data_IF_402450808467
#
_entry.id   IF_402450808467
#
_cell.length_a   1.000
_cell.length_b   1.000
_cell.length_c   1.000
_cell.angle_alpha   90.00
_cell.angle_beta   90.00
_cell.angle_gamma   90.00
#
_symmetry.space_group_name_H-M   'P 1'
#
loop_
_entity.id
_entity.type
_entity.pdbx_description
1 polymer ?
#
# COMPACT_ATOMS: atom_id res chain seq x y z
N UNK A 1 -2.37 25.68 -6.85
CA UNK A 1 -2.58 24.51 -6.89
C UNK A 1 -3.94 24.15 -6.63
N UNK A 2 -4.85 23.59 -7.46
CA UNK A 2 -6.09 23.27 -7.34
C UNK A 2 -6.53 21.95 -6.25
N UNK A 3 -7.11 22.49 -5.01
CA UNK A 3 -7.22 21.01 -4.06
C UNK A 3 -8.01 20.38 -4.87
N UNK A 4 -7.84 19.47 -5.77
CA UNK A 4 -8.97 18.43 -5.73
C UNK A 4 -9.27 17.28 -4.78
N UNK A 5 -10.46 17.37 -4.40
CA UNK A 5 -10.97 16.55 -3.06
C UNK A 5 -12.09 15.82 -4.09
N UNK A 6 -11.69 15.06 -4.71
CA UNK A 6 -12.60 14.03 -5.12
C UNK A 6 -12.92 12.64 -4.04
N UNK A 7 -13.68 12.57 -3.88
CA UNK A 7 -14.63 11.89 -2.61
C UNK A 7 -13.20 10.87 -1.59
N UNK A 8 -12.89 11.06 -0.70
CA UNK A 8 -12.35 10.70 0.15
C UNK A 8 -13.06 9.57 0.66
N UNK A 9 -12.56 8.45 0.22
CA UNK A 9 -13.12 6.89 1.05
C UNK A 9 -11.96 7.33 2.64
N UNK A 10 -12.57 7.28 4.19
CA UNK A 10 -11.95 7.33 4.95
C UNK A 10 -11.74 5.70 5.81
N UNK A 11 -10.61 5.45 5.82
CA UNK A 11 -10.50 3.97 5.99
C UNK A 11 -9.36 3.90 7.21
N UNK A 12 -9.70 2.65 7.94
CA UNK A 12 -8.89 2.30 8.95
C UNK A 12 -8.02 0.93 8.21
N UNK A 13 -6.53 1.51 8.59
CA UNK A 13 -5.40 -0.27 8.46
C UNK A 13 -5.09 -0.09 9.46
N UNK A 14 -5.35 -1.21 10.06
CA UNK A 14 -4.63 -2.58 11.00
C UNK A 14 -3.40 -3.09 10.91
N UNK A 15 -2.44 -2.58 11.64
CA UNK A 15 -1.16 -3.58 11.48
C UNK A 15 -1.73 -4.28 12.12
N UNK A 16 -1.30 -5.99 11.83
CA UNK A 16 -1.07 -7.62 12.61
C UNK A 16 -1.53 -7.03 13.94
N UNK A 17 -3.06 -7.81 14.33
CA UNK A 17 -3.28 -7.88 15.57
C UNK A 17 -2.46 -9.03 15.99
N UNK A 18 -1.28 -8.74 16.79
CA UNK A 18 -0.53 -10.01 17.13
C UNK A 18 -0.25 -9.75 18.57
N UNK A 19 -0.87 -10.48 19.38
CA UNK A 19 -0.83 -10.66 21.01
C UNK A 19 0.25 -10.21 21.69
N UNK A 20 1.84 -10.41 21.45
CA UNK A 20 2.90 -9.67 21.45
C UNK A 20 3.58 -8.44 21.03
N UNK A 21 2.89 -7.32 21.33
CA UNK A 21 3.29 -5.99 21.59
C UNK A 21 4.80 -5.75 21.36
N UNK A 22 5.49 -6.59 21.37
CA UNK A 22 7.32 -6.15 21.70
C UNK A 22 7.86 -6.36 20.37
N UNK A 23 7.08 -7.32 19.90
CA UNK A 23 7.79 -8.00 18.53
C UNK A 23 7.29 -7.54 17.64
N UNK A 24 6.12 -6.66 17.50
CA UNK A 24 5.73 -5.35 16.18
C UNK A 24 6.33 -4.54 15.84
N UNK A 25 6.37 -4.29 14.75
CA UNK A 25 6.76 -2.87 14.10
C UNK A 25 5.52 -2.01 14.60
N UNK A 26 5.99 -0.68 14.84
CA UNK A 26 5.29 0.67 14.95
C UNK A 26 4.82 0.93 13.60
N UNK A 27 4.00 1.83 13.08
CA UNK A 27 3.26 2.45 11.87
C UNK A 27 4.62 3.07 11.23
N UNK A 28 5.34 3.69 12.32
CA UNK A 28 6.68 4.69 11.81
C UNK A 28 7.44 3.66 11.29
N UNK A 29 7.98 2.72 11.41
CA UNK A 29 8.96 2.12 11.45
C UNK A 29 8.45 1.01 10.56
N UNK A 30 7.49 1.00 10.21
CA UNK A 30 6.57 0.09 9.01
C UNK A 30 6.74 1.15 7.82
N UNK A 31 5.98 2.67 7.89
CA UNK A 31 5.94 3.59 6.74
C UNK A 31 7.79 3.43 6.25
N UNK A 32 8.65 3.51 7.18
CA UNK A 32 10.27 4.21 6.66
C UNK A 32 10.53 2.29 5.78
N UNK A 33 9.92 1.32 6.04
CA UNK A 33 10.09 0.03 5.85
C UNK A 33 9.81 -0.04 4.71
N UNK A 34 8.36 0.77 4.18
CA UNK A 34 7.87 0.58 2.49
C UNK A 34 8.55 1.30 2.25
N UNK A 35 9.28 1.97 2.40
CA UNK A 35 9.61 3.75 1.52
C UNK A 35 11.39 3.06 1.18
N UNK A 36 12.49 2.14 2.63
CA UNK A 36 13.44 1.96 1.72
C UNK A 36 12.88 0.45 0.96
N UNK A 37 11.91 -0.51 1.26
CA UNK A 37 11.94 -1.42 0.22
C UNK A 37 11.35 -0.93 -1.04
N UNK A 38 10.40 0.30 -1.40
CA UNK A 38 10.23 0.78 -2.69
C UNK A 38 11.56 1.00 -3.32
N UNK A 39 12.31 2.07 -2.35
CA UNK A 39 13.18 2.69 -3.12
C UNK A 39 14.37 1.21 -3.51
N UNK A 40 14.42 0.14 -3.15
CA UNK A 40 15.17 -0.45 -3.92
C UNK A 40 14.20 -1.81 -4.70
N UNK A 41 13.01 -1.24 -5.45
CA UNK A 41 12.50 -2.11 -6.12
C UNK A 41 12.06 -3.55 -5.51
N UNK A 42 11.96 -3.68 -4.16
CA UNK A 42 11.38 -5.12 -3.66
C UNK A 42 9.37 -4.69 -3.28
N UNK A 43 9.31 -3.57 -3.12
CA UNK A 43 7.35 -3.52 -3.37
C UNK A 43 6.78 -3.53 -4.91
N UNK A 44 6.90 -5.13 -5.55
CA UNK A 44 6.65 -6.05 -6.41
C UNK A 44 4.64 -5.25 -6.61
N UNK A 45 4.21 -5.34 -7.92
CA UNK A 45 2.75 -5.57 -7.95
C UNK A 45 1.87 -6.81 -7.49
N UNK A 46 0.73 -6.85 -6.98
CA UNK A 46 0.14 -7.12 -6.54
C UNK A 46 -1.30 -7.71 -7.34
N UNK A 47 -1.32 -9.32 -8.02
CA UNK A 47 -2.75 -9.70 -8.96
C UNK A 47 -3.64 -9.63 -8.10
N UNK A 48 -4.86 -9.06 -8.51
CA UNK A 48 -5.81 -9.52 -8.34
C UNK A 48 -6.98 -9.64 -9.32
N UNK A 49 -7.77 -10.88 -9.81
CA UNK A 49 -8.31 -11.17 -10.45
C UNK A 49 -7.64 -10.98 -12.38
N UNK A 50 -8.42 -9.57 -12.76
CA UNK A 50 -7.67 -9.59 -13.90
C UNK A 50 -7.39 -7.91 -13.69
N UNK A 51 -6.86 -7.50 -12.77
CA UNK A 51 -6.33 -6.22 -12.16
C UNK A 51 -4.97 -6.58 -11.57
N UNK A 52 -4.33 -5.83 -11.28
CA UNK A 52 -2.64 -5.66 -10.79
C UNK A 52 -2.70 -4.01 -10.19
N UNK A 53 -1.89 -4.22 -9.06
CA UNK A 53 -2.24 -3.05 -8.27
C UNK A 53 -0.70 -2.58 -8.09
N UNK A 54 0.36 -1.75 -7.90
CA UNK A 54 2.15 -0.96 -7.44
C UNK A 54 1.47 -0.40 -7.05
N UNK A 55 2.75 -0.02 -6.35
CA UNK A 55 2.86 1.30 -5.83
C UNK A 55 4.02 2.08 -6.56
N UNK A 56 3.54 3.10 -7.15
CA UNK A 56 4.68 4.12 -8.21
C UNK A 56 5.74 5.08 -7.16
N UNK A 57 4.52 5.49 -6.54
CA UNK A 57 6.01 6.17 -5.27
C UNK A 57 5.18 5.78 -3.60
N UNK A 58 6.17 6.29 -3.16
CA UNK A 58 6.04 5.64 -1.44
C UNK A 58 6.99 6.44 -0.56
N UNK A 59 6.26 7.94 -0.19
CA UNK A 59 6.98 8.75 0.52
C UNK A 59 6.54 8.50 2.04
N UNK A 60 7.79 8.76 3.13
CA UNK A 60 7.40 9.26 4.46
C UNK A 60 7.42 11.00 4.75
N UNK A 61 7.09 12.10 5.35
CA UNK A 61 7.27 12.56 6.10
C UNK A 61 6.49 12.82 7.44
N UNK A 62 7.53 13.36 8.71
CA UNK A 62 7.15 13.23 9.90
C UNK A 62 6.04 12.13 9.90
N UNK A 63 4.89 12.39 10.35
CA UNK A 63 3.83 10.66 10.56
C UNK A 63 2.42 10.84 9.06
N UNK A 64 3.28 11.36 8.12
CA UNK A 64 2.75 10.93 6.86
C UNK A 64 3.33 10.30 6.01
N UNK A 65 2.49 9.08 5.82
CA UNK A 65 2.97 7.69 4.92
C UNK A 65 1.66 8.25 4.16
N UNK A 66 3.01 8.80 2.67
CA UNK A 66 1.98 8.88 1.30
C UNK A 66 2.46 7.88 0.12
N UNK A 67 1.60 7.27 -0.43
CA UNK A 67 1.53 6.35 -1.30
C UNK A 67 0.76 6.45 -2.76
N UNK A 68 1.27 7.01 -4.15
CA UNK A 68 0.86 6.62 -5.03
C UNK A 68 0.52 5.35 -5.68
N UNK A 69 -0.64 4.84 -5.85
CA UNK A 69 -0.88 3.47 -6.32
C UNK A 69 -0.92 3.21 -7.78
N UNK A 70 -0.48 2.61 -9.01
CA UNK A 70 -1.31 2.55 -9.96
C UNK A 70 -2.07 1.32 -9.87
N UNK A 71 -3.56 1.09 -10.42
CA UNK A 71 -4.03 -0.07 -10.97
C UNK A 71 -4.16 0.04 -12.20
N UNK A 72 -3.78 -1.41 -12.47
CA UNK A 72 -3.48 -1.75 -14.26
C UNK A 72 -4.98 -2.52 -13.92
N UNK A 73 -6.07 -2.10 -15.27
CA UNK A 73 -7.04 -2.78 -15.12
C UNK A 73 -7.66 -2.96 -16.98
N UNK A 74 -7.30 -4.17 -17.55
CA UNK A 74 -7.80 -4.70 -18.65
C UNK A 74 -8.99 -3.79 -19.37
N UNK A 75 -10.16 -4.36 -18.31
CA UNK A 75 -11.73 -3.27 -18.61
C UNK A 75 -11.69 -2.28 -18.72
N UNK A 76 -10.85 -1.05 -18.17
CA UNK A 76 -10.66 -0.24 -18.30
C UNK A 76 -10.97 0.47 -19.56
N UNK A 77 -12.20 1.28 -20.19
CA UNK A 77 -12.29 1.79 -21.60
C UNK A 77 -10.64 2.75 -21.79
N UNK A 78 -10.76 3.05 -23.41
CA UNK A 78 -9.82 3.88 -23.92
C UNK A 78 -10.55 5.22 -24.02
N UNK A 79 -9.29 5.90 -23.14
CA UNK A 79 -9.98 7.75 -23.44
C UNK A 79 -10.80 7.87 -25.09
N UNK A 80 -11.79 8.77 -24.87
CA UNK A 80 -12.22 9.55 -26.47
C UNK A 80 -11.51 10.87 -25.89
N UNK A 81 -10.92 11.32 -27.06
CA UNK A 81 -10.72 12.96 -27.54
C UNK A 81 -11.68 13.71 -28.21
N UNK A 82 -12.22 15.04 -27.86
CA UNK A 82 -12.93 15.42 -29.19
C UNK A 82 -11.87 16.74 -29.31
N UNK A 83 -12.04 17.03 -30.68
CA UNK A 83 -11.04 18.55 -31.20
C UNK A 83 -12.23 19.54 -30.69
N UNK A 84 -12.19 20.31 -29.99
CA UNK A 84 -13.21 21.37 -30.02
C UNK A 84 -13.85 22.02 -30.94
N UNK A 85 -12.86 22.16 -32.02
CA UNK A 85 -12.86 23.18 -33.11
C UNK A 85 -13.72 22.55 -33.90
N UNK A 86 -13.89 21.28 -34.51
CA UNK A 86 -14.42 20.71 -35.35
C UNK A 86 -15.64 19.85 -35.29
N UNK A 87 -15.45 19.34 -33.24
CA UNK A 87 -16.51 18.12 -32.96
C UNK A 87 -15.75 16.59 -33.38
N UNK A 88 -14.97 16.56 -34.00
CA UNK A 88 -14.34 15.18 -34.24
C UNK A 88 -13.97 14.39 -33.22
N UNK A 89 -14.79 13.67 -32.78
CA UNK A 89 -13.97 12.38 -31.68
C UNK A 89 -13.05 11.36 -32.10
N UNK A 90 -12.00 11.57 -31.27
CA UNK A 90 -10.94 9.76 -31.94
C UNK A 90 -10.51 9.24 -30.44
N UNK A 91 -10.96 8.17 -30.97
CA UNK A 91 -10.48 6.78 -29.08
C UNK A 91 -8.83 6.51 -29.53
N UNK A 92 -8.39 6.78 -28.36
CA UNK A 92 -6.72 6.87 -28.61
C UNK A 92 -6.58 4.76 -28.71
N UNK A 93 -5.98 4.32 -29.00
CA UNK A 93 -5.97 3.24 -29.18
C UNK A 93 -4.48 2.67 -28.96
N UNK A 94 -4.32 1.52 -27.69
CA UNK A 94 -3.21 1.24 -26.70
C UNK A 94 -2.57 1.04 -28.11
N UNK A 95 -1.00 1.13 -27.47
CA UNK A 95 0.12 -0.43 -28.45
C UNK A 95 0.29 -1.19 -27.49
N UNK A 96 1.13 -1.97 -28.48
CA UNK A 96 1.41 -3.44 -28.07
C UNK A 96 1.93 -3.67 -26.50
N UNK A 97 1.66 -3.95 -25.35
CA UNK A 97 1.76 -4.16 -24.40
C UNK A 97 1.23 -2.73 -23.40
N UNK A 98 0.91 -2.07 -23.64
CA UNK A 98 0.07 -1.35 -22.55
C UNK A 98 -1.14 -1.50 -22.52
N UNK A 99 -1.41 -1.03 -21.02
CA UNK A 99 -2.25 -1.62 -20.14
C UNK A 99 -2.63 -0.49 -19.67
N UNK A 100 -4.32 0.00 -19.67
CA UNK A 100 -4.94 1.24 -19.36
C UNK A 100 -4.65 0.98 -17.31
N UNK A 101 -4.12 2.10 -17.22
CA UNK A 101 -4.04 2.41 -15.63
C UNK A 101 -4.54 3.74 -15.22
N UNK A 102 -4.75 3.82 -13.76
CA UNK A 102 -5.60 4.61 -12.66
C UNK A 102 -4.44 4.58 -11.29
N UNK A 103 -4.79 5.52 -11.41
CA UNK A 103 -3.71 6.50 -10.16
C UNK A 103 -4.65 7.18 -8.90
N UNK A 104 -4.11 6.41 -7.94
CA UNK A 104 -4.45 6.66 -6.84
C UNK A 104 -4.08 7.34 -5.41
N UNK A 105 -4.00 7.88 -5.13
CA UNK A 105 -3.45 8.28 -3.77
C UNK A 105 -4.04 7.80 -2.47
N UNK A 106 -2.75 7.25 -1.80
CA UNK A 106 -3.69 6.52 -0.27
C UNK A 106 -2.75 7.84 0.57
N UNK A 107 -3.13 8.69 1.71
CA UNK A 107 -2.34 9.45 2.90
C UNK A 107 -2.27 8.51 4.14
N UNK A 108 -1.89 8.17 4.86
CA UNK A 108 -2.07 7.76 6.35
C UNK A 108 -1.68 8.38 7.13
N UNK A 109 -1.80 8.83 8.66
CA UNK A 109 -1.78 8.99 9.80
C UNK A 109 -1.32 8.18 10.48
N UNK A 110 0.17 7.41 10.73
CA UNK A 110 1.47 6.63 11.79
C UNK A 110 1.57 7.78 12.75
N UNK A 111 0.91 8.17 13.11
CA UNK A 111 1.95 8.93 14.45
C UNK A 111 1.37 8.08 15.58
N UNK A 112 2.22 8.24 16.90
CA UNK A 112 2.36 7.16 17.76
C UNK A 112 0.99 7.60 18.42
N UNK A 113 0.10 7.94 18.80
CA UNK A 113 -1.62 8.72 19.09
C UNK A 113 -2.70 7.26 18.57
N UNK A 114 -1.82 6.70 17.47
CA UNK A 114 -2.57 5.45 16.73
C UNK A 114 -1.85 4.41 17.25
N UNK A 115 -1.03 4.19 17.75
CA UNK A 115 -0.01 2.71 18.45
C UNK A 115 -0.79 1.95 19.29
N UNK A 116 -1.69 2.66 20.23
CA UNK A 116 -2.46 1.19 21.08
C UNK A 116 -3.62 0.93 20.29
N UNK A 117 -4.34 1.18 19.42
CA UNK A 117 -5.25 0.46 18.80
C UNK A 117 -4.46 -0.07 17.97
N UNK A 118 -3.54 0.10 17.01
CA UNK A 118 -2.90 -0.33 15.97
C UNK A 118 -4.00 -0.12 14.74
N UNK A 119 -4.70 0.83 14.58
CA UNK A 119 -5.27 1.54 13.68
C UNK A 119 -5.03 2.79 12.92
N UNK A 120 -4.52 3.28 12.38
CA UNK A 120 -4.19 4.14 11.43
C UNK A 120 -4.89 5.01 10.20
N UNK A 121 -5.41 5.81 10.18
CA UNK A 121 -6.48 6.36 9.76
C UNK A 121 -5.72 6.63 8.74
N UNK A 122 -6.59 6.73 7.24
CA UNK A 122 -6.26 6.95 6.04
C UNK A 122 -7.41 7.13 4.81
N UNK A 123 -7.13 8.34 4.22
CA UNK A 123 -7.60 8.59 3.40
C UNK A 123 -7.27 8.21 2.05
N UNK A 124 -8.00 8.00 1.31
CA UNK A 124 -7.79 7.31 -0.18
C UNK A 124 -8.38 8.29 -1.30
N UNK A 125 -7.84 8.56 -2.61
CA UNK A 125 -8.47 9.25 -3.54
C UNK A 125 -8.74 8.00 -4.34
N UNK A 126 -10.00 8.19 -5.37
CA UNK A 126 -10.41 7.76 -6.90
C UNK A 126 -11.08 6.06 -5.78
N UNK A 127 -11.26 5.71 -5.04
CA UNK A 127 -11.69 4.47 -3.89
C UNK A 127 -12.85 3.64 -4.94
N UNK A 128 -13.52 4.55 -5.48
CA UNK A 128 -14.35 3.30 -6.93
C UNK A 128 -13.24 2.49 -7.59
N UNK A 129 -12.07 2.62 -8.04
CA UNK A 129 -11.43 2.50 -8.59
C UNK A 129 -10.62 1.39 -7.62
N UNK A 130 -9.96 2.00 -6.73
CA UNK A 130 -8.70 1.35 -5.41
C UNK A 130 -9.50 1.18 -5.10
N UNK A 131 -10.11 -0.01 -4.44
CA UNK A 131 -10.88 -0.15 -3.20
C UNK A 131 -10.37 -0.51 -1.95
N UNK A 132 -10.57 0.03 -0.79
CA UNK A 132 -10.08 -0.12 0.51
C UNK A 132 -9.24 -2.04 1.05
N UNK A 133 -10.30 -2.76 0.23
CA UNK A 133 -9.89 -4.49 0.47
C UNK A 133 -8.56 -4.37 -0.44
N UNK A 134 -8.54 -4.05 -1.92
CA UNK A 134 -7.75 -4.09 -1.93
C UNK A 134 -5.92 -3.00 -2.04
N UNK A 135 -6.25 -1.83 -1.48
CA UNK A 135 -4.96 -1.55 -0.59
C UNK A 135 -4.55 -2.38 0.96
N UNK A 136 -5.81 -2.37 1.76
CA UNK A 136 -5.32 -3.26 2.39
C UNK A 136 -4.59 -4.74 2.04
N UNK A 137 -5.18 -5.48 1.52
CA UNK A 137 -4.13 -7.04 0.89
C UNK A 137 -3.02 -6.33 0.41
N UNK A 138 -2.78 -5.47 -0.75
CA UNK A 138 -1.75 -5.28 -1.19
C UNK A 138 -0.52 -4.58 0.46
N UNK A 139 -0.84 -3.92 0.82
CA UNK A 139 0.04 -3.54 2.50
C UNK A 139 0.37 -4.94 2.55
N UNK A 140 -0.89 -5.82 3.44
CA UNK A 140 -0.37 -6.94 4.37
C UNK A 140 0.46 -7.89 3.13
N UNK A 141 0.40 -7.92 2.28
CA UNK A 141 0.89 -8.89 1.49
C UNK A 141 2.29 -8.57 1.05
N UNK A 142 2.82 -7.19 0.98
CA UNK A 142 4.10 -6.40 0.80
C UNK A 142 4.65 -6.60 2.37
N UNK A 143 3.91 -6.57 3.81
CA UNK A 143 4.15 -6.68 4.61
C UNK A 143 4.75 -8.25 5.09
N UNK A 144 3.81 -9.08 4.74
CA UNK A 144 4.05 -10.46 5.00
C UNK A 144 4.96 -10.71 4.47
N UNK A 145 5.39 -10.39 3.01
CA UNK A 145 6.76 -10.53 2.38
C UNK A 145 7.79 -10.50 2.79
N UNK A 146 8.07 -8.81 3.21
CA UNK A 146 9.22 -8.20 3.90
C UNK A 146 9.35 -8.85 5.76
N UNK A 147 8.44 -9.49 6.39
CA UNK A 147 8.67 -9.72 7.95
C UNK A 147 8.50 -11.05 7.86
N UNK A 148 7.98 -12.21 6.96
CA UNK A 148 7.96 -13.83 6.68
C UNK A 148 9.12 -14.16 7.00
N UNK A 149 10.73 -13.50 7.05
CA UNK A 149 12.04 -13.79 6.99
C UNK A 149 11.83 -13.82 8.83
N UNK A 150 11.23 -13.96 9.73
CA UNK A 150 11.52 -13.87 10.90
C UNK A 150 10.30 -15.37 11.69
N UNK A 151 11.63 -16.20 11.42
CA UNK A 151 11.06 -17.64 11.98
C UNK A 151 10.14 -17.41 13.00
N UNK A 152 8.98 -17.99 13.02
CA UNK A 152 8.42 -18.14 13.88
C UNK A 152 8.71 -19.40 14.82
N UNK A 153 9.47 -18.83 16.10
CA UNK A 153 9.74 -19.32 17.58
C UNK A 153 8.63 -20.43 17.64
N UNK A 154 8.14 -21.59 17.16
CA UNK A 154 7.12 -22.62 17.53
C UNK A 154 8.32 -23.55 18.40
N UNK A 155 7.80 -23.19 20.04
CA UNK A 155 8.85 -23.92 21.07
C UNK A 155 7.76 -25.28 20.83
N UNK A 156 8.40 -26.50 20.33
CA UNK A 156 7.89 -27.30 20.41
C UNK A 156 7.44 -28.43 21.73
N UNK A 157 7.79 -26.71 22.57
CA UNK A 157 7.98 -27.69 24.19
C UNK A 157 7.66 -26.18 24.86
N UNK A 158 6.45 -26.02 25.42
CA UNK A 158 6.67 -24.54 26.74
C UNK A 158 7.68 -24.49 27.54
N UNK A 159 8.76 -23.87 27.28
CA UNK A 159 9.49 -23.82 27.72
C UNK A 159 10.37 -22.38 27.39
N UNK A 160 10.20 -21.45 28.00
CA UNK A 160 11.65 -20.09 27.15
C UNK A 160 13.08 -20.79 27.79
N UNK A 161 13.44 -20.99 26.61
CA UNK A 161 14.91 -21.01 26.86
C UNK A 161 15.56 -19.65 26.82
N UNK A 162 15.59 -18.93 28.24
CA UNK A 162 16.83 -17.78 27.97
C UNK A 162 18.45 -18.12 27.70
N UNK A 163 18.39 -17.78 26.38
CA UNK A 163 20.13 -17.54 26.12
C UNK A 163 20.53 -16.54 26.59
N UNK A 164 21.13 -16.90 27.62
CA UNK A 164 22.30 -15.86 28.27
C UNK A 164 23.13 -15.49 27.21
N UNK A 165 23.42 -14.55 27.17
CA UNK A 165 24.36 -13.26 26.65
C UNK A 165 26.06 -14.10 27.45
N UNK A 166 26.81 -15.10 26.99
CA UNK A 166 27.57 -15.34 27.00
C UNK A 166 28.85 -15.14 25.73
N UNK A 167 29.35 -13.96 25.85
CA UNK A 167 30.66 -13.54 25.20
C UNK A 167 31.64 -14.72 23.97
N UNK A 168 32.01 -14.64 23.03
CA UNK A 168 33.32 -13.78 22.93
C UNK A 168 33.41 -12.93 21.68
#
# INVERSE_FOLDING_TARGET
>A
MSVRYGFKLEAYLYSFRNYFPQKVQTGREFAKLLVSEHAKGNLKSIPYGTQEVSAAEVTVSNDELSILFHLYDPLIPDPDYVDKNNGQIRTAQRRKGEEPARSAHMIMDVSPKHEADRAYPVGLENAEYLSRTLVSRYLNDSLDKLTSSQELWVSKTGKEDQKSSRRN
#
